data_IF_182510570326
#
_entry.id   IF_182510570326
#
_cell.length_a   1.000
_cell.length_b   1.000
_cell.length_c   1.000
_cell.angle_alpha   90.00
_cell.angle_beta   90.00
_cell.angle_gamma   90.00
#
_symmetry.space_group_name_H-M   'P 1'
#
loop_
_entity.id
_entity.type
_entity.pdbx_description
1 polymer ?
#
# COMPACT_ATOMS: atom_id res chain seq x y z
N UNK A 1 -38.84 1.25 -32.10
CA UNK A 1 -38.11 1.30 -31.09
C UNK A 1 -37.73 1.90 -30.63
N UNK A 2 -37.46 1.88 -29.08
CA UNK A 2 -37.05 2.37 -28.16
C UNK A 2 -35.64 2.94 -27.44
N UNK A 3 -34.94 3.33 -27.93
CA UNK A 3 -33.46 3.67 -27.63
C UNK A 3 -33.58 4.51 -26.51
N UNK A 4 -33.43 3.76 -24.74
CA UNK A 4 -32.86 4.04 -23.85
C UNK A 4 -31.91 4.88 -23.97
N UNK A 5 -31.54 6.04 -23.36
CA UNK A 5 -30.55 6.56 -23.17
C UNK A 5 -29.64 5.89 -21.68
N UNK A 6 -28.66 5.52 -21.91
CA UNK A 6 -27.09 5.33 -21.53
C UNK A 6 -27.46 5.63 -20.36
N UNK A 7 -27.08 5.23 -19.18
CA UNK A 7 -26.85 5.01 -17.91
C UNK A 7 -25.43 5.77 -17.98
N UNK A 8 -25.69 7.01 -17.28
CA UNK A 8 -24.37 8.12 -17.21
C UNK A 8 -23.44 7.31 -16.18
N UNK A 9 -22.75 6.67 -16.43
CA UNK A 9 -21.56 6.08 -15.77
C UNK A 9 -21.09 6.93 -14.50
N UNK A 10 -21.80 6.61 -13.59
CA UNK A 10 -21.08 8.11 -11.96
C UNK A 10 -19.68 8.01 -12.24
N UNK A 11 -19.63 9.55 -13.20
CA UNK A 11 -18.06 9.32 -12.90
C UNK A 11 -17.56 10.11 -11.48
N UNK A 12 -16.93 8.40 -10.86
CA UNK A 12 -16.29 8.67 -9.63
C UNK A 12 -15.39 10.11 -9.50
N UNK A 13 -15.55 11.05 -7.98
CA UNK A 13 -15.13 12.11 -8.43
C UNK A 13 -14.08 11.75 -7.49
N UNK A 14 -12.42 11.69 -7.60
CA UNK A 14 -11.00 11.82 -7.13
C UNK A 14 -11.26 12.59 -5.93
N UNK A 15 -10.81 12.55 -5.32
CA UNK A 15 -9.11 12.15 -4.81
C UNK A 15 -9.07 10.30 -4.81
N UNK A 16 -8.02 10.25 -5.74
CA UNK A 16 -7.79 9.25 -5.64
C UNK A 16 -6.50 9.38 -4.34
N UNK A 17 -6.27 8.21 -3.32
CA UNK A 17 -5.18 8.22 -2.56
C UNK A 17 -4.33 7.78 -2.64
N UNK A 18 -3.05 7.23 -2.86
CA UNK A 18 -2.03 6.04 -2.95
C UNK A 18 -1.09 6.04 -1.89
N UNK A 19 -0.34 4.87 -1.84
CA UNK A 19 0.79 4.46 -0.48
C UNK A 19 2.01 4.62 -1.29
N UNK A 20 2.79 5.27 -0.68
CA UNK A 20 4.65 5.29 -0.93
C UNK A 20 5.04 3.83 0.40
N UNK A 21 5.61 3.49 -0.11
CA UNK A 21 6.29 2.46 1.47
C UNK A 21 8.03 2.51 1.53
N UNK A 22 8.51 2.37 2.52
CA UNK A 22 9.79 2.60 2.42
C UNK A 22 9.98 1.35 3.48
N UNK A 23 10.95 0.46 3.74
CA UNK A 23 11.56 -0.05 4.55
C UNK A 23 13.05 -0.36 4.76
N UNK A 24 13.56 -0.76 6.15
CA UNK A 24 15.05 -0.10 6.05
C UNK A 24 15.85 -1.78 7.42
N UNK A 25 16.25 -2.66 6.41
CA UNK A 25 16.04 -2.86 4.98
C UNK A 25 14.72 -3.69 4.66
N UNK A 26 14.32 -3.57 3.45
CA UNK A 26 13.56 -4.26 2.97
C UNK A 26 13.47 -5.71 3.41
N UNK A 27 12.53 -6.49 3.23
CA UNK A 27 11.98 -7.73 4.02
C UNK A 27 12.26 -8.81 2.41
N UNK A 28 13.00 -9.50 2.21
CA UNK A 28 12.96 -10.65 0.65
C UNK A 28 11.26 -10.85 0.62
N UNK A 29 11.49 -11.38 -0.63
CA UNK A 29 10.01 -11.51 -1.14
C UNK A 29 9.13 -13.00 -0.12
N UNK A 30 10.02 -13.77 -0.16
CA UNK A 30 9.48 -14.75 0.81
C UNK A 30 9.38 -14.29 1.98
N UNK A 31 10.15 -13.43 2.88
CA UNK A 31 9.93 -13.24 4.11
C UNK A 31 9.08 -11.91 4.24
N UNK A 32 8.40 -11.06 3.45
CA UNK A 32 7.12 -10.56 3.58
C UNK A 32 6.27 -11.13 3.13
N UNK A 33 5.87 -12.38 2.42
CA UNK A 33 5.07 -13.12 2.58
C UNK A 33 4.70 -13.71 3.44
N UNK A 34 6.33 -14.15 4.33
CA UNK A 34 5.31 -14.85 5.86
C UNK A 34 4.63 -13.89 7.27
N UNK A 35 5.65 -12.64 6.78
CA UNK A 35 4.73 -11.78 7.72
C UNK A 35 3.86 -11.44 7.62
N UNK A 36 3.70 -11.40 6.26
CA UNK A 36 1.95 -10.92 6.10
C UNK A 36 0.76 -11.79 6.29
N UNK A 37 0.73 -13.70 5.98
CA UNK A 37 0.51 -14.44 6.63
C UNK A 37 0.70 -14.59 7.82
N UNK A 38 1.14 -14.50 8.48
CA UNK A 38 1.52 -14.69 10.09
C UNK A 38 0.73 -13.66 10.27
N UNK A 39 0.54 -12.79 10.28
CA UNK A 39 -1.18 -11.57 10.40
C UNK A 39 -2.32 -11.75 9.77
N UNK A 40 -2.39 -12.82 9.44
CA UNK A 40 -4.48 -13.45 8.73
C UNK A 40 -4.07 -12.77 7.12
N UNK A 41 -3.16 -11.68 6.97
CA UNK A 41 -3.86 -11.57 5.56
C UNK A 41 -4.00 -12.77 4.65
N UNK A 42 -5.45 -11.94 3.68
CA UNK A 42 -4.87 -12.94 2.63
C UNK A 42 -3.81 -12.48 1.36
N UNK A 43 -3.02 -13.62 1.00
CA UNK A 43 -1.57 -13.21 0.46
C UNK A 43 -1.28 -13.74 -0.44
N UNK A 44 -1.34 -13.19 -1.74
CA UNK A 44 -0.54 -13.77 -3.30
C UNK A 44 0.98 -13.52 -3.77
N UNK A 45 1.27 -15.05 -3.84
CA UNK A 45 2.68 -14.39 -4.49
C UNK A 45 2.34 -14.47 -6.23
N UNK A 46 3.40 -13.38 -6.46
CA UNK A 46 3.33 -12.89 -8.05
C UNK A 46 5.15 -13.08 -8.45
N UNK A 47 5.30 -13.10 -9.73
CA UNK A 47 6.68 -13.03 -9.96
C UNK A 47 8.12 -12.42 -9.55
N UNK A 48 7.13 -10.91 -9.94
CA UNK A 48 8.07 -9.85 -9.27
C UNK A 48 7.23 -8.95 -7.80
N UNK A 49 6.18 -9.72 -7.46
CA UNK A 49 5.64 -8.91 -5.92
C UNK A 49 5.35 -9.66 -5.46
N UNK A 50 4.62 -9.10 -3.69
CA UNK A 50 3.79 -10.11 -3.04
C UNK A 50 2.67 -8.87 -2.83
N UNK A 51 1.41 -9.79 -3.16
CA UNK A 51 -0.17 -8.62 -3.16
C UNK A 51 -0.52 -9.02 -1.95
N UNK A 52 -1.14 -8.31 -0.79
CA UNK A 52 -2.42 -8.82 0.18
C UNK A 52 -3.51 -8.32 -0.22
N UNK A 53 -4.19 -8.62 -0.17
CA UNK A 53 -6.13 -8.57 0.17
C UNK A 53 -6.49 -7.91 1.43
N UNK A 54 -6.89 -7.27 1.63
CA UNK A 54 -7.59 -6.54 2.59
C UNK A 54 -9.04 -5.67 1.85
N UNK A 55 -9.78 -6.18 2.42
CA UNK A 55 -11.16 -5.98 2.03
C UNK A 55 -12.04 -5.74 0.82
N UNK A 56 -11.47 -6.80 -0.34
CA UNK A 56 -11.03 -7.25 -1.68
C UNK A 56 -10.45 -6.06 -2.51
N UNK A 57 -9.09 -5.61 -1.82
CA UNK A 57 -8.54 -4.47 -2.09
C UNK A 57 -6.97 -4.80 -2.43
N UNK A 58 -6.32 -4.46 -3.17
CA UNK A 58 -4.62 -5.14 -2.98
C UNK A 58 -3.87 -3.95 -2.76
N UNK A 59 -2.84 -4.70 -2.11
CA UNK A 59 -2.00 -3.80 -1.95
C UNK A 59 -0.45 -4.44 -1.81
N UNK A 60 0.13 -4.31 -2.62
CA UNK A 60 1.01 -4.83 -3.72
C UNK A 60 2.65 -4.41 -2.92
N UNK A 61 3.35 -5.11 -3.02
CA UNK A 61 5.01 -4.80 -2.72
C UNK A 61 5.51 -5.26 -4.04
N UNK A 62 6.14 -3.82 -4.74
CA UNK A 62 6.56 -4.84 -5.95
C UNK A 62 8.59 -4.81 -6.65
N UNK A 63 9.23 -4.92 -7.27
CA UNK A 63 10.05 -4.76 -7.81
C UNK A 63 11.26 -5.55 -6.88
N UNK A 64 10.46 -7.13 -6.53
CA UNK A 64 11.38 -8.24 -5.83
C UNK A 64 11.89 -8.81 -6.98
N UNK A 65 13.41 -8.45 -6.92
CA UNK A 65 14.54 -8.96 -8.46
C UNK A 65 15.26 -8.30 -8.29
N UNK A 66 16.86 -9.41 -7.97
CA UNK A 66 17.74 -8.76 -7.61
C UNK A 66 18.50 -7.47 -8.77
N UNK A 67 17.82 -7.24 -10.02
CA UNK A 67 18.08 -6.11 -10.75
C UNK A 67 17.22 -4.83 -11.16
N UNK A 68 16.01 -5.33 -10.43
CA UNK A 68 14.92 -4.68 -10.74
C UNK A 68 14.84 -2.62 -9.65
N UNK A 69 15.96 -2.76 -8.64
CA UNK A 69 15.50 -1.74 -7.79
C UNK A 69 15.63 -2.05 -6.71
N UNK A 70 15.34 -1.20 -5.58
CA UNK A 70 14.67 -1.16 -4.37
C UNK A 70 12.92 -1.92 -4.72
N UNK A 71 12.44 -2.43 -3.47
CA UNK A 71 10.90 -2.90 -3.61
C UNK A 71 10.71 -1.65 -3.57
N UNK A 72 9.15 -1.65 -3.93
CA UNK A 72 8.51 -0.07 -3.14
C UNK A 72 6.94 -1.10 -3.24
N UNK A 73 5.93 -0.02 -2.51
CA UNK A 73 4.54 -0.32 -2.31
C UNK A 73 3.73 -0.15 -3.34
N UNK A 74 2.69 -0.64 -3.83
CA UNK A 74 1.38 0.09 -4.56
C UNK A 74 0.00 -0.30 -3.96
N UNK A 75 -0.76 0.89 -3.51
CA UNK A 75 -2.09 0.70 -2.99
C UNK A 75 -2.63 2.17 -3.48
N UNK A 76 -4.17 2.20 -3.86
CA UNK A 76 -4.60 3.64 -4.45
C UNK A 76 -6.05 2.87 -3.46
N UNK A 77 -6.82 3.97 -3.04
CA UNK A 77 -8.36 4.30 -2.74
C UNK A 77 -8.63 5.80 -2.94
N UNK A 78 -10.09 5.84 -3.36
CA UNK A 78 -11.05 7.06 -3.23
C UNK A 78 -11.15 7.61 -1.77
N UNK A 79 -10.97 6.27 -1.14
CA UNK A 79 -11.26 6.87 0.44
C UNK A 79 -9.91 6.75 1.53
N UNK A 80 -9.81 7.76 1.88
CA UNK A 80 -8.47 8.29 3.02
C UNK A 80 -9.02 7.17 4.03
N UNK A 81 -9.53 7.22 4.58
CA UNK A 81 -10.29 6.53 6.47
C UNK A 81 -9.94 4.47 5.77
N UNK A 82 -10.24 4.30 4.70
CA UNK A 82 -9.91 2.82 4.32
C UNK A 82 -8.93 2.90 3.52
N UNK A 83 -7.93 3.42 3.19
CA UNK A 83 -6.37 3.43 2.95
C UNK A 83 -5.65 3.81 3.86
N UNK A 84 -5.98 4.37 4.93
CA UNK A 84 -5.10 4.88 6.45
C UNK A 84 -5.27 3.56 6.89
N UNK A 85 -6.54 2.72 6.91
CA UNK A 85 -6.84 1.32 7.70
C UNK A 85 -6.04 0.36 7.07
N UNK A 86 -6.01 0.30 5.75
CA UNK A 86 -5.39 -0.96 5.30
C UNK A 86 -4.02 -0.76 5.28
N UNK A 87 -2.86 0.63 5.53
CA UNK A 87 -1.58 0.95 5.68
C UNK A 87 -1.74 0.89 7.51
N UNK A 88 -2.56 0.84 8.43
CA UNK A 88 -1.98 0.38 9.59
C UNK A 88 -1.99 -1.18 9.63
N UNK A 89 -3.26 -1.87 9.08
CA UNK A 89 -3.17 -3.27 9.10
C UNK A 89 -1.53 -4.08 8.82
N UNK A 90 -1.13 -2.99 7.51
CA UNK A 90 0.54 -3.50 7.44
C UNK A 90 1.27 -3.22 8.15
N UNK A 91 0.91 -2.25 8.32
CA UNK A 91 2.30 -1.72 9.79
C UNK A 91 2.22 -2.59 10.75
N UNK A 92 0.98 -2.64 11.52
CA UNK A 92 0.95 -3.90 12.11
C UNK A 92 1.75 -5.03 12.09
N UNK A 93 1.99 -5.68 10.98
CA UNK A 93 2.23 -7.23 10.33
C UNK A 93 3.96 -6.64 10.21
N UNK A 94 4.27 -5.61 9.68
CA UNK A 94 5.62 -5.37 9.44
C UNK A 94 6.03 -4.98 10.69
N UNK A 95 5.82 -4.28 11.76
CA UNK A 95 5.64 -4.00 13.50
C UNK A 95 5.86 -5.29 14.15
N UNK A 96 5.60 -5.82 14.17
CA UNK A 96 5.40 -7.20 14.76
C UNK A 96 6.65 -8.45 14.20
N UNK A 97 6.98 -8.17 13.36
CA UNK A 97 8.16 -8.80 12.59
C UNK A 97 9.39 -8.18 12.73
N UNK A 98 9.18 -6.70 13.40
CA UNK A 98 10.45 -5.84 13.48
C UNK A 98 11.32 -5.31 12.64
N UNK A 99 10.33 -5.12 11.23
CA UNK A 99 10.77 -4.24 10.21
C UNK A 99 10.50 -2.82 10.39
N UNK A 100 11.72 -1.87 10.65
CA UNK A 100 11.34 -0.48 10.15
C UNK A 100 10.72 -0.23 9.53
N UNK A 101 9.87 0.76 8.98
CA UNK A 101 8.73 1.23 8.09
C UNK A 101 8.28 2.52 8.01
N UNK A 102 8.04 3.46 6.93
CA UNK A 102 7.22 3.93 6.57
C UNK A 102 6.30 4.13 5.86
N UNK A 103 4.98 4.07 5.89
CA UNK A 103 4.08 4.14 4.30
C UNK A 103 3.37 5.81 4.69
N UNK A 104 3.33 6.13 3.76
CA UNK A 104 3.19 7.52 3.19
C UNK A 104 1.54 7.19 2.35
N UNK A 105 0.47 7.72 2.64
CA UNK A 105 -0.51 8.21 2.00
C UNK A 105 -0.71 9.46 1.51
N UNK A 106 -0.95 9.63 0.19
CA UNK A 106 -0.36 10.85 -0.88
C UNK A 106 -1.94 10.55 -1.48
N UNK A 107 -1.86 12.17 -1.33
CA UNK A 107 -3.18 12.60 -2.43
C UNK A 107 -3.08 12.70 -4.02
N UNK A 108 -3.17 11.83 -4.65
CA UNK A 108 -2.63 11.73 -6.31
C UNK A 108 -2.45 12.84 -6.80
N UNK A 109 -3.55 14.78 -6.58
CA UNK A 109 -3.59 15.14 -7.34
C UNK A 109 -1.99 16.37 -7.58
N UNK A 110 -1.62 16.10 -6.22
CA UNK A 110 -0.31 17.32 -6.24
C UNK A 110 0.82 16.17 -4.84
N UNK A 111 0.71 15.22 -4.61
CA UNK A 111 1.53 14.52 -3.81
C UNK A 111 1.50 14.85 -2.59
N UNK A 112 0.72 15.63 -2.55
CA UNK A 112 0.31 16.28 -0.73
C UNK A 112 0.35 15.05 0.01
N UNK A 113 0.96 14.94 1.17
CA UNK A 113 1.13 14.08 2.68
C UNK A 113 -0.01 14.05 3.41
N UNK A 114 -1.13 13.37 2.66
CA UNK A 114 -2.52 13.27 3.83
C UNK A 114 -2.54 12.51 5.27
N UNK A 115 -1.77 11.25 5.55
CA UNK A 115 -1.19 10.50 6.23
C UNK A 115 0.00 10.08 6.16
N UNK A 116 0.85 9.67 7.58
CA UNK A 116 1.94 8.73 7.41
C UNK A 116 1.31 7.70 8.57
N UNK A 117 1.91 6.63 8.64
CA UNK A 117 2.19 5.21 9.13
C UNK A 117 3.17 4.86 9.81
N UNK A 118 3.85 4.75 10.71
CA UNK A 118 5.35 4.26 10.69
C UNK A 118 5.34 3.70 11.96
N UNK A 119 7.03 2.51 11.94
CA UNK A 119 7.36 1.93 13.12
C UNK A 119 9.16 2.16 12.75
N UNK A 120 9.67 2.78 13.95
CA UNK A 120 11.43 2.85 14.10
C UNK A 120 12.19 3.46 12.75
N UNK A 121 11.22 4.23 12.28
CA UNK A 121 11.90 5.31 11.25
C UNK A 121 10.96 6.79 11.54
N UNK A 122 11.65 7.87 10.88
CA UNK A 122 11.22 9.22 11.66
C UNK A 122 9.65 9.40 9.95
N UNK A 123 9.15 10.42 11.13
CA UNK A 123 8.27 11.07 10.41
C UNK A 123 8.21 11.65 9.10
N UNK A 124 9.65 12.65 9.39
CA UNK A 124 9.42 13.15 7.93
C UNK A 124 11.21 13.56 8.03
N UNK A 125 11.88 13.74 7.01
CA UNK A 125 13.63 13.68 6.14
C UNK A 125 13.60 14.93 7.76
N UNK A 126 13.20 16.06 7.91
CA UNK A 126 13.11 17.13 8.45
C UNK A 126 12.92 17.59 9.99
N UNK A 127 12.79 16.01 10.57
CA UNK A 127 12.53 16.08 11.92
C UNK A 127 13.61 15.23 12.60
N UNK A 128 15.26 16.12 12.09
CA UNK A 128 16.37 15.81 12.18
C UNK A 128 17.57 17.13 12.96
#
# INVERSE_FOLDING_TARGET
MNRAPVETATHEPFPNYYVYAYCDPWPSKQRMLEILRAHGLEVEERHYAVQAWIDGRAFAFEVYGGDLGDPEAEADDHDLARLTDHARRISAALAAAGVRHRLEILEKLDDTLMACVHHGMPRSPDEG
#
